data_IF_454564638348
#
_entry.id   IF_454564638348
#
_cell.length_a   1.000
_cell.length_b   1.000
_cell.length_c   1.000
_cell.angle_alpha   90.00
_cell.angle_beta   90.00
_cell.angle_gamma   90.00
#
_symmetry.space_group_name_H-M   'P 1'
#
loop_
_entity.id
_entity.type
_entity.pdbx_description
1 polymer ?
#
# COMPACT_ATOMS: atom_id res chain seq x y z
N UNK A 1 34.79 24.45 31.93
CA UNK A 1 34.29 23.75 30.56
C UNK A 1 33.40 22.85 30.91
N UNK A 2 32.31 23.20 30.70
CA UNK A 2 30.97 22.21 31.36
C UNK A 2 30.85 21.10 30.29
N UNK A 3 31.35 19.62 30.33
CA UNK A 3 31.13 18.61 29.15
C UNK A 3 29.95 17.83 29.01
N UNK A 4 28.93 18.83 29.86
CA UNK A 4 27.64 18.27 30.66
C UNK A 4 26.55 18.44 29.20
N UNK A 5 26.94 19.43 28.69
CA UNK A 5 26.04 20.30 27.74
C UNK A 5 25.45 19.27 26.72
N UNK A 6 24.92 18.45 27.10
CA UNK A 6 23.83 17.30 25.76
C UNK A 6 23.57 18.52 24.42
N UNK A 7 23.75 17.94 23.11
CA UNK A 7 23.03 18.70 22.11
C UNK A 7 21.51 18.70 21.94
N UNK A 8 20.56 19.34 21.96
CA UNK A 8 19.20 19.33 22.04
C UNK A 8 18.90 19.06 20.47
N UNK A 9 18.42 18.20 19.83
CA UNK A 9 18.21 17.48 18.56
C UNK A 9 16.58 18.12 18.05
N UNK A 10 16.25 18.98 17.43
CA UNK A 10 14.89 18.72 16.84
C UNK A 10 14.72 17.76 15.76
N UNK A 11 14.38 16.54 16.08
CA UNK A 11 13.65 15.77 14.70
C UNK A 11 12.42 16.60 14.49
N UNK A 12 12.56 17.03 13.27
CA UNK A 12 11.00 17.48 12.32
C UNK A 12 9.74 16.58 12.24
N UNK A 13 9.11 16.40 12.24
CA UNK A 13 7.83 15.65 12.04
C UNK A 13 7.88 15.67 10.50
N UNK A 14 7.83 14.70 10.00
CA UNK A 14 7.86 14.21 8.41
C UNK A 14 6.66 13.51 8.03
N UNK A 15 5.36 14.42 7.63
CA UNK A 15 4.16 13.67 7.28
C UNK A 15 4.44 13.44 5.92
N UNK A 16 3.90 12.35 5.43
CA UNK A 16 3.72 11.17 4.50
C UNK A 16 2.88 11.27 3.75
N UNK A 17 2.08 11.97 3.02
CA UNK A 17 0.82 12.15 2.19
C UNK A 17 0.70 11.54 0.73
N UNK A 18 -0.10 9.73 1.39
CA UNK A 18 -0.43 8.83 0.14
C UNK A 18 -1.28 9.51 -1.43
N UNK A 19 -0.98 9.82 -2.22
CA UNK A 19 -2.04 10.36 -3.63
C UNK A 19 -2.12 9.16 -4.05
N UNK A 20 -2.58 7.66 -3.50
CA UNK A 20 -2.99 7.17 -4.13
C UNK A 20 -4.87 6.64 -3.93
N UNK A 21 -5.92 6.64 -4.98
CA UNK A 21 -7.07 6.42 -4.89
C UNK A 21 -7.21 4.99 -4.58
N UNK A 22 -8.02 5.63 -3.31
CA UNK A 22 -7.60 4.97 -1.65
C UNK A 22 -9.39 3.61 -1.84
N UNK A 23 -9.84 3.73 -3.01
CA UNK A 23 -11.24 3.02 -3.63
C UNK A 23 -10.33 1.61 -4.51
N UNK A 24 -9.35 1.86 -4.91
CA UNK A 24 -9.17 0.56 -5.40
C UNK A 24 -7.92 -0.36 -4.70
N UNK A 25 -7.86 0.14 -3.79
CA UNK A 25 -6.62 -0.47 -2.65
C UNK A 25 -7.80 -1.04 -1.36
N UNK A 26 -8.86 -0.99 -1.47
CA UNK A 26 -9.95 -1.59 -0.30
C UNK A 26 -10.35 -2.24 -1.03
N UNK A 27 -10.80 -2.14 -2.22
CA UNK A 27 -11.28 -3.26 -3.40
C UNK A 27 -10.55 -4.52 -3.35
N UNK A 28 -9.19 -4.35 -3.67
CA UNK A 28 -8.02 -5.83 -3.78
C UNK A 28 -8.04 -6.13 -2.44
N UNK A 29 -7.77 -5.09 -0.83
CA UNK A 29 -7.89 -6.11 -0.11
C UNK A 29 -8.95 -7.17 0.43
N UNK A 30 -10.44 -6.26 0.18
CA UNK A 30 -11.81 -6.79 0.07
C UNK A 30 -12.07 -8.42 -0.48
N UNK A 31 -11.09 -8.48 -1.83
CA UNK A 31 -11.53 -9.39 -3.10
C UNK A 31 -11.31 -10.40 -2.48
N UNK A 32 -12.58 -11.26 -2.57
CA UNK A 32 -12.59 -12.77 -2.16
C UNK A 32 -11.95 -13.53 -3.33
N UNK A 33 -12.26 -15.09 -3.32
CA UNK A 33 -11.63 -16.04 -4.09
C UNK A 33 -12.59 -15.92 -5.13
N UNK A 34 -13.81 -15.82 -5.07
CA UNK A 34 -15.12 -15.91 -5.98
C UNK A 34 -15.16 -15.10 -6.76
N UNK A 35 -14.75 -13.58 -6.38
CA UNK A 35 -14.60 -12.26 -7.35
C UNK A 35 -13.22 -12.40 -7.72
N UNK A 36 -12.13 -13.10 -7.44
CA UNK A 36 -11.10 -12.83 -8.14
C UNK A 36 -11.08 -13.98 -9.25
N UNK A 37 -11.92 -15.28 -9.15
CA UNK A 37 -12.09 -16.13 -10.19
C UNK A 37 -12.93 -15.27 -11.26
N UNK A 38 -14.01 -14.37 -11.39
CA UNK A 38 -14.86 -13.95 -11.93
C UNK A 38 -14.31 -12.94 -12.85
N UNK A 39 -12.89 -12.24 -11.80
CA UNK A 39 -12.12 -10.79 -12.45
C UNK A 39 -11.40 -11.60 -13.37
N UNK A 40 -11.44 -13.01 -13.31
CA UNK A 40 -9.79 -13.65 -14.08
C UNK A 40 -8.68 -13.18 -13.17
N UNK A 41 -8.56 -12.93 -12.47
CA UNK A 41 -7.24 -12.43 -11.87
C UNK A 41 -6.25 -13.85 -11.41
N UNK A 42 -5.22 -13.77 -11.67
CA UNK A 42 -4.45 -14.99 -11.20
C UNK A 42 -3.86 -14.89 -9.41
N UNK A 43 -4.60 -15.97 -8.59
CA UNK A 43 -4.46 -16.03 -7.66
C UNK A 43 -2.66 -15.56 -6.52
N UNK A 44 -1.92 -15.66 -7.47
CA UNK A 44 -0.48 -15.41 -7.48
C UNK A 44 -0.20 -13.81 -7.45
N UNK A 45 -1.30 -13.47 -8.02
CA UNK A 45 -1.25 -12.14 -8.75
C UNK A 45 -2.22 -11.11 -7.43
N UNK A 46 -3.33 -11.84 -6.81
CA UNK A 46 -3.85 -10.93 -6.23
C UNK A 46 -3.13 -11.20 -4.69
N UNK A 47 -2.91 -12.31 -4.50
CA UNK A 47 -1.81 -12.55 -3.14
C UNK A 47 -0.48 -11.55 -2.87
N UNK A 48 -0.42 -11.39 -3.97
CA UNK A 48 1.22 -10.45 -3.91
C UNK A 48 0.78 -8.81 -3.70
N UNK A 49 -0.18 -8.48 -3.97
CA UNK A 49 -1.16 -7.44 -4.32
C UNK A 49 -1.25 -6.85 -2.72
N UNK A 50 -2.11 -7.71 -2.41
CA UNK A 50 -2.64 -7.88 -1.18
C UNK A 50 -1.54 -7.70 0.02
N UNK A 51 -0.68 -8.68 0.23
CA UNK A 51 0.46 -8.58 0.98
C UNK A 51 1.77 -7.29 1.34
N UNK A 52 1.65 -6.67 -0.43
CA UNK A 52 1.98 -5.81 -0.21
C UNK A 52 1.06 -4.43 0.18
N UNK A 53 -0.37 -4.51 -0.04
CA UNK A 53 -0.80 -3.44 0.49
C UNK A 53 -1.15 -3.63 1.80
N UNK A 54 -1.62 -4.89 2.57
CA UNK A 54 -1.34 -4.59 4.03
C UNK A 54 0.02 -4.56 4.70
N UNK A 55 1.29 -3.99 3.72
CA UNK A 55 2.84 -3.83 4.51
C UNK A 55 2.57 -2.27 4.55
N UNK A 56 1.87 -1.60 3.90
CA UNK A 56 1.26 -0.11 4.08
C UNK A 56 2.83 0.12 2.39
N UNK A 57 2.90 -0.68 1.69
CA UNK A 57 3.99 -0.24 0.19
C UNK A 57 2.85 0.08 -0.71
N UNK A 58 3.74 0.58 -1.57
CA UNK A 58 3.18 1.09 -2.99
C UNK A 58 2.80 -0.12 -4.07
N UNK A 59 1.43 -0.72 -4.76
CA UNK A 59 1.55 -1.68 -5.71
C UNK A 59 1.40 -1.19 -6.86
N UNK A 60 2.28 -1.32 -7.84
CA UNK A 60 2.32 -1.23 -9.36
C UNK A 60 1.04 -1.80 -9.70
N UNK A 61 0.42 -1.48 -9.79
CA UNK A 61 -1.22 -2.30 -10.99
C UNK A 61 -0.88 -2.16 -12.58
N UNK A 62 -1.11 -2.87 -12.74
CA UNK A 62 -1.14 -3.17 -14.19
C UNK A 62 -2.13 -2.92 -15.10
N UNK A 63 -2.23 -2.46 -16.27
CA UNK A 63 -3.56 -1.66 -16.79
C UNK A 63 -4.65 -3.01 -17.03
N UNK A 64 -4.42 -4.11 -17.05
CA UNK A 64 -5.01 -5.37 -16.76
C UNK A 64 -5.66 -5.54 -15.65
N UNK A 65 -5.23 -5.67 -14.81
CA UNK A 65 -5.36 -5.31 -13.18
C UNK A 65 -6.77 -4.26 -12.59
N UNK A 66 -5.93 -3.56 -13.18
CA UNK A 66 -6.45 -1.94 -12.91
C UNK A 66 -7.99 -2.02 -13.78
N UNK A 67 -8.37 -2.28 -15.16
CA UNK A 67 -9.34 -2.40 -15.54
C UNK A 67 -10.80 -3.61 -15.39
N UNK A 68 -10.05 -4.33 -14.21
CA UNK A 68 -11.32 -5.63 -13.87
C UNK A 68 -11.46 -5.28 -12.52
N UNK A 69 -10.77 -3.70 -11.92
CA UNK A 69 -11.18 -3.45 -10.33
C UNK A 69 -11.80 -2.46 -10.34
N UNK A 70 -11.33 -1.30 -11.37
CA UNK A 70 -12.56 -0.15 -11.62
C UNK A 70 -13.42 -0.49 -12.49
#
# INVERSE_FOLDING_TARGET
MDKTKSPDFKIPELSTSRNENNTTRERIISTDSEERKSLGINKSTLWYQQKRLKKGKLVKLYKKTRSRIE
#
